data_IF_856034635501
#
_entry.id   IF_856034635501
#
_cell.length_a   1.000
_cell.length_b   1.000
_cell.length_c   1.000
_cell.angle_alpha   90.00
_cell.angle_beta   90.00
_cell.angle_gamma   90.00
#
_symmetry.space_group_name_H-M   'P 1'
#
loop_
_entity.id
_entity.type
_entity.pdbx_description
1 polymer ?
#
# COMPACT_ATOMS: atom_id res chain seq x y z
N UNK A 1 18.69 -17.14 -13.76
CA UNK A 1 19.04 -15.73 -14.37
C UNK A 1 17.92 -15.18 -15.12
N UNK A 2 17.58 -15.84 -16.41
CA UNK A 2 16.21 -16.41 -16.83
C UNK A 2 15.24 -15.96 -16.43
N UNK A 3 15.09 -16.96 -14.96
CA UNK A 3 14.02 -17.08 -14.51
C UNK A 3 13.32 -15.92 -13.53
N UNK A 4 14.54 -14.73 -12.81
CA UNK A 4 14.56 -13.68 -12.59
C UNK A 4 14.31 -13.02 -12.84
N UNK A 5 14.43 -12.65 -14.24
CA UNK A 5 14.58 -11.85 -15.19
C UNK A 5 12.99 -11.82 -15.69
N UNK A 6 12.58 -13.04 -15.72
CA UNK A 6 11.07 -13.21 -15.80
C UNK A 6 10.03 -12.64 -14.84
N UNK A 7 10.62 -13.32 -13.80
CA UNK A 7 9.90 -13.12 -12.38
C UNK A 7 9.61 -11.43 -12.38
N UNK A 8 10.66 -10.75 -12.12
CA UNK A 8 10.59 -9.10 -12.57
C UNK A 8 10.09 -8.62 -13.73
N UNK A 9 9.95 -9.08 -14.97
CA UNK A 9 8.76 -8.79 -15.42
C UNK A 9 7.21 -9.23 -15.60
N UNK A 10 7.07 -10.13 -14.97
CA UNK A 10 5.54 -10.70 -14.52
C UNK A 10 4.87 -9.59 -14.19
N UNK A 11 5.30 -8.70 -13.45
CA UNK A 11 4.31 -7.81 -13.07
C UNK A 11 4.17 -6.81 -14.17
N UNK A 12 4.70 -6.57 -15.34
CA UNK A 12 4.37 -5.25 -16.39
C UNK A 12 3.50 -6.28 -16.90
N UNK A 13 4.30 -7.85 -17.33
CA UNK A 13 3.28 -8.46 -18.26
C UNK A 13 1.85 -8.79 -17.80
N UNK A 14 1.08 -8.16 -16.39
CA UNK A 14 0.25 -8.66 -15.97
C UNK A 14 -0.64 -7.05 -16.01
N UNK A 15 0.09 -6.33 -15.65
CA UNK A 15 -0.06 -4.69 -15.84
C UNK A 15 -0.56 -4.22 -17.01
N UNK A 16 0.21 -4.23 -18.20
CA UNK A 16 -0.26 -3.37 -18.96
C UNK A 16 -0.99 -4.14 -20.16
N UNK A 17 -1.65 -5.63 -19.86
CA UNK A 17 -2.87 -5.65 -20.59
C UNK A 17 -3.89 -5.69 -19.76
N UNK A 18 -3.81 -5.90 -18.55
CA UNK A 18 -4.69 -5.19 -17.72
C UNK A 18 -5.71 -3.87 -17.55
N UNK A 19 -4.90 -2.69 -17.95
CA UNK A 19 -4.45 -1.29 -18.06
C UNK A 19 -5.39 -1.25 -19.45
N UNK A 20 -4.81 -1.56 -20.52
CA UNK A 20 -5.42 -1.28 -21.95
C UNK A 20 -6.96 -2.33 -21.74
N UNK A 21 -7.10 -3.14 -20.93
CA UNK A 21 -8.70 -3.57 -20.89
C UNK A 21 -9.35 -2.69 -19.57
N UNK A 22 -8.96 -1.82 -19.66
CA UNK A 22 -9.73 -0.73 -18.08
C UNK A 22 -10.06 -1.65 -17.02
N UNK A 23 -8.97 -2.61 -16.66
CA UNK A 23 -8.97 -3.25 -15.12
C UNK A 23 -8.20 -2.74 -14.41
N UNK A 24 -8.07 -2.96 -13.03
CA UNK A 24 -6.76 -2.47 -12.00
C UNK A 24 -6.08 -2.99 -12.18
N UNK A 25 -4.89 -2.49 -13.40
CA UNK A 25 -2.99 -2.86 -13.18
C UNK A 25 -2.88 -3.39 -11.96
N UNK A 26 -2.94 -2.22 -10.93
CA UNK A 26 -2.01 -2.76 -9.88
C UNK A 26 -2.61 -3.97 -9.24
N UNK A 27 -3.65 -4.32 -9.37
CA UNK A 27 -4.27 -5.69 -9.20
C UNK A 27 -4.01 -6.63 -9.65
N UNK A 28 -4.30 -6.43 -11.20
CA UNK A 28 -3.55 -7.78 -11.88
C UNK A 28 -2.07 -8.18 -11.47
N UNK A 29 -1.35 -7.30 -11.48
CA UNK A 29 0.06 -7.30 -11.25
C UNK A 29 0.53 -8.04 -9.90
N UNK A 30 -0.27 -7.41 -8.69
CA UNK A 30 -0.24 -8.34 -7.58
C UNK A 30 -1.12 -9.23 -7.34
N UNK A 31 -2.19 -9.80 -8.57
CA UNK A 31 -2.13 -10.97 -7.72
C UNK A 31 -1.56 -12.29 -8.91
N UNK A 32 -0.42 -12.00 -10.04
CA UNK A 32 0.27 -12.50 -10.39
C UNK A 32 1.46 -12.77 -9.42
N UNK A 33 2.40 -11.60 -9.38
CA UNK A 33 3.17 -11.83 -8.03
C UNK A 33 2.74 -13.01 -6.89
N UNK A 34 1.60 -12.77 -6.52
CA UNK A 34 0.81 -14.10 -5.54
C UNK A 34 0.90 -15.24 -5.95
N UNK A 35 0.53 -15.32 -7.16
CA UNK A 35 0.66 -16.51 -7.85
C UNK A 35 2.15 -17.52 -8.04
N UNK A 36 2.55 -16.44 -8.69
CA UNK A 36 4.09 -16.92 -8.35
C UNK A 36 4.72 -17.26 -7.62
N UNK A 37 4.73 -16.30 -6.12
CA UNK A 37 5.25 -16.23 -5.47
C UNK A 37 4.84 -18.01 -4.55
N UNK A 38 3.63 -18.40 -4.78
CA UNK A 38 3.17 -19.85 -4.36
C UNK A 38 3.94 -20.57 -4.83
N UNK A 39 3.48 -21.42 -6.69
CA UNK A 39 4.16 -21.95 -6.94
C UNK A 39 5.87 -21.93 -7.44
N UNK A 40 6.81 -20.87 -6.68
CA UNK A 40 8.52 -20.65 -6.99
C UNK A 40 8.89 -21.97 -5.99
N UNK A 41 8.19 -22.21 -5.63
CA UNK A 41 8.94 -23.59 -5.00
C UNK A 41 9.11 -24.97 -6.07
N UNK A 42 7.82 -25.31 -7.16
CA UNK A 42 7.84 -26.31 -7.57
C UNK A 42 8.50 -25.89 -9.04
N UNK A 43 9.38 -25.00 -9.02
CA UNK A 43 9.12 -23.79 -10.67
C UNK A 43 10.84 -23.55 -10.50
N UNK A 44 11.23 -23.84 -9.22
CA UNK A 44 12.22 -23.12 -9.59
C UNK A 44 13.52 -24.07 -8.14
N UNK A 45 14.91 -24.17 -9.17
CA UNK A 45 15.71 -24.58 -7.62
C UNK A 45 16.00 -23.49 -6.70
N UNK A 46 16.49 -24.70 -5.81
CA UNK A 46 16.89 -23.38 -4.64
C UNK A 46 17.82 -22.57 -4.48
N UNK A 47 18.96 -22.42 -5.81
CA UNK A 47 19.81 -21.58 -5.97
C UNK A 47 19.24 -20.48 -6.33
N UNK A 48 18.12 -20.68 -7.72
CA UNK A 48 17.54 -19.44 -8.18
C UNK A 48 17.03 -18.79 -7.03
N UNK A 49 16.06 -19.49 -6.67
CA UNK A 49 15.18 -18.70 -5.13
C UNK A 49 15.99 -17.99 -4.31
N UNK A 50 17.16 -18.30 -3.95
CA UNK A 50 17.97 -17.21 -2.83
C UNK A 50 18.61 -16.22 -3.91
N UNK A 51 18.96 -16.53 -5.53
CA UNK A 51 19.30 -15.25 -5.99
C UNK A 51 18.03 -14.45 -6.17
N UNK A 52 17.27 -14.99 -6.94
CA UNK A 52 15.67 -14.52 -6.76
C UNK A 52 15.32 -13.20 -5.87
N UNK A 53 15.23 -14.34 -4.70
CA UNK A 53 14.91 -13.31 -3.30
C UNK A 53 15.71 -12.05 -3.35
N UNK A 54 17.40 -12.16 -3.30
CA UNK A 54 18.99 -11.22 -3.41
C UNK A 54 18.13 -10.20 -3.95
N UNK A 55 17.70 -10.53 -5.73
CA UNK A 55 17.53 -9.50 -6.27
C UNK A 55 16.28 -8.60 -6.07
N UNK A 56 15.08 -9.32 -6.33
CA UNK A 56 14.10 -8.50 -5.58
C UNK A 56 13.90 -7.49 -4.19
N UNK A 57 15.31 -8.34 -3.52
CA UNK A 57 15.37 -7.15 -2.40
C UNK A 57 15.84 -6.24 -2.54
N UNK A 58 17.28 -6.19 -3.76
CA UNK A 58 17.98 -4.65 -3.96
C UNK A 58 16.96 -4.21 -4.98
N UNK A 59 15.96 -4.46 -5.64
CA UNK A 59 15.43 -3.56 -6.91
C UNK A 59 14.03 -3.43 -5.57
N UNK A 60 13.88 -3.83 -4.76
CA UNK A 60 12.43 -2.98 -3.79
C UNK A 60 13.33 -1.96 -2.72
N UNK A 61 14.57 -2.39 -2.44
CA UNK A 61 15.40 -1.00 -1.40
C UNK A 61 15.58 0.06 -2.31
N UNK A 62 16.20 -0.04 -3.73
CA UNK A 62 16.49 1.13 -4.53
C UNK A 62 15.21 1.82 -5.26
N UNK A 63 14.01 1.00 -5.88
CA UNK A 63 12.59 1.79 -5.50
C UNK A 63 12.45 2.54 -4.32
N UNK A 64 12.46 1.99 -2.86
CA UNK A 64 12.00 2.60 -2.16
C UNK A 64 13.25 4.13 -1.78
N UNK A 65 14.13 3.54 -1.62
CA UNK A 65 15.47 4.76 -2.09
C UNK A 65 15.01 5.82 -2.90
N UNK A 66 14.50 5.22 -3.92
CA UNK A 66 14.45 6.36 -4.99
C UNK A 66 12.54 7.48 -4.66
N UNK A 67 12.07 6.86 -3.87
CA UNK A 67 10.56 6.79 -3.38
C UNK A 67 10.74 7.93 -2.42
N UNK A 68 11.47 7.44 -1.48
CA UNK A 68 12.00 8.28 -0.12
C UNK A 68 12.82 9.38 -0.55
N UNK A 69 13.46 9.58 -1.54
CA UNK A 69 14.34 10.72 -2.31
C UNK A 69 13.41 11.74 -2.94
N UNK A 70 12.81 11.18 -3.64
CA UNK A 70 11.73 12.44 -4.00
C UNK A 70 10.56 12.71 -3.30
N UNK A 71 10.19 11.84 -2.28
CA UNK A 71 9.58 13.14 -1.21
C UNK A 71 10.09 13.48 -0.47
N UNK A 72 11.33 13.25 -0.51
CA UNK A 72 12.24 14.01 0.52
C UNK A 72 12.36 15.67 0.19
N UNK A 73 12.42 14.93 -1.17
CA UNK A 73 13.53 16.45 -2.38
C UNK A 73 11.52 17.40 -2.66
N UNK A 74 10.37 17.19 -2.53
CA UNK A 74 9.12 17.77 -2.37
C UNK A 74 9.05 18.54 -1.02
N UNK A 75 9.54 17.36 -0.15
CA UNK A 75 9.71 18.19 1.25
C UNK A 75 9.24 20.00 1.74
N UNK A 76 10.37 20.29 1.19
CA UNK A 76 10.96 21.89 1.12
C UNK A 76 9.72 22.56 0.89
N UNK A 77 9.52 22.37 -0.66
CA UNK A 77 8.18 23.03 -1.30
C UNK A 77 7.01 22.74 -0.62
N UNK A 78 6.34 21.67 0.41
CA UNK A 78 5.27 21.42 0.46
C UNK A 78 5.10 22.47 2.19
N UNK A 79 6.15 22.22 2.79
CA UNK A 79 6.71 23.34 4.07
C UNK A 79 6.27 24.86 3.54
N UNK A 80 6.68 24.90 2.64
CA UNK A 80 6.52 26.15 1.94
C UNK A 80 5.05 27.10 2.13
N UNK A 81 4.41 25.83 1.44
CA UNK A 81 3.00 26.06 1.26
C UNK A 81 2.38 26.02 2.25
N UNK A 82 2.26 25.41 3.45
CA UNK A 82 2.46 25.29 4.88
C UNK A 82 2.42 26.76 5.67
N UNK A 83 3.33 27.28 5.55
CA UNK A 83 3.81 29.01 6.16
C UNK A 83 2.31 29.65 6.13
N UNK A 84 1.62 29.54 4.98
CA UNK A 84 0.67 30.60 4.85
C UNK A 84 -0.50 30.23 5.65
N UNK A 85 -0.66 28.86 6.35
CA UNK A 85 -1.63 28.97 7.44
C UNK A 85 -1.22 28.50 9.14
N UNK A 86 -2.13 29.05 10.33
CA UNK A 86 -1.59 29.03 11.58
C UNK A 86 -1.30 27.23 12.14
N UNK A 87 -0.37 27.55 12.85
CA UNK A 87 0.05 26.36 13.30
C UNK A 87 -0.91 25.69 14.34
N UNK A 88 -2.01 26.13 14.58
CA UNK A 88 -3.11 25.64 15.24
C UNK A 88 -4.32 24.82 14.16
N UNK A 89 -4.42 25.21 13.08
CA UNK A 89 -5.28 24.78 11.55
C UNK A 89 -4.23 23.25 11.32
N UNK A 90 -3.35 23.89 11.15
CA UNK A 90 -2.16 22.56 10.72
C UNK A 90 -2.15 21.43 11.83
N UNK A 91 -2.30 21.52 13.26
CA UNK A 91 -2.45 20.54 14.13
C UNK A 91 -3.69 20.03 14.59
N UNK A 92 -4.87 21.01 14.15
CA UNK A 92 -6.13 20.67 13.96
C UNK A 92 -6.70 19.44 12.71
N UNK A 93 -6.24 19.78 11.29
CA UNK A 93 -6.28 18.72 10.40
C UNK A 93 -4.79 17.53 10.72
N UNK A 94 -3.98 17.48 10.82
CA UNK A 94 -3.14 16.85 11.25
C UNK A 94 -3.76 15.77 12.09
N UNK A 95 -4.37 16.37 13.37
CA UNK A 95 -5.16 15.27 14.46
C UNK A 95 -6.29 14.93 13.48
N UNK A 96 -7.22 15.54 12.81
CA UNK A 96 -8.50 15.03 12.17
C UNK A 96 -8.08 13.74 11.32
N UNK A 97 -7.08 14.38 10.51
CA UNK A 97 -6.63 13.35 9.72
C UNK A 97 -6.21 11.63 10.52
N UNK A 98 -5.59 11.74 11.47
CA UNK A 98 -5.27 10.90 12.16
C UNK A 98 -6.16 9.88 13.16
N UNK A 99 -7.55 10.42 13.59
CA UNK A 99 -8.34 10.50 14.23
C UNK A 99 -9.23 9.43 13.16
N UNK A 100 -9.39 9.97 12.26
CA UNK A 100 -10.05 9.41 11.15
C UNK A 100 -9.18 7.99 10.55
N UNK A 101 -8.55 8.17 10.61
CA UNK A 101 -7.66 6.95 9.56
C UNK A 101 -7.88 5.98 11.15
N UNK A 102 -7.27 6.42 12.18
CA UNK A 102 -7.57 5.30 12.97
C UNK A 102 -8.90 4.71 13.50
N UNK A 103 -10.20 5.57 13.48
CA UNK A 103 -11.65 5.39 12.92
C UNK A 103 -12.07 4.13 11.91
N UNK A 104 -12.00 4.65 11.01
CA UNK A 104 -11.86 3.78 9.79
C UNK A 104 -11.13 2.47 10.10
N UNK A 105 -9.76 2.26 10.56
CA UNK A 105 -9.42 1.21 11.16
C UNK A 105 -9.95 0.57 11.70
N UNK A 106 -10.15 0.80 12.97
CA UNK A 106 -10.61 0.17 14.06
C UNK A 106 -12.20 0.12 13.38
N UNK A 107 -12.84 0.61 13.03
CA UNK A 107 -14.51 0.41 11.90
C UNK A 107 -14.44 -1.27 10.83
N UNK A 108 -13.44 -1.25 10.39
CA UNK A 108 -12.63 -2.50 9.81
C UNK A 108 -12.26 -3.50 10.59
N UNK A 109 -11.26 -3.60 11.15
CA UNK A 109 -10.72 -4.23 12.02
C UNK A 109 -11.56 -5.36 13.00
N UNK A 110 -12.57 -4.95 13.56
CA UNK A 110 -13.04 -4.84 14.65
C UNK A 110 -14.28 -5.85 14.09
N UNK A 111 -14.97 -5.37 12.90
CA UNK A 111 -16.20 -6.35 12.07
C UNK A 111 -15.36 -6.80 11.55
N UNK A 112 -14.54 -7.01 10.76
CA UNK A 112 -13.50 -8.25 10.02
C UNK A 112 -13.14 -9.43 11.00
N UNK A 113 -13.04 -9.48 12.52
CA UNK A 113 -12.63 -10.24 13.40
C UNK A 113 -13.92 -11.03 13.85
N UNK A 114 -14.84 -10.00 14.24
CA UNK A 114 -16.16 -10.76 14.71
C UNK A 114 -17.18 -11.59 13.95
N UNK A 115 -17.92 -10.57 12.80
CA UNK A 115 -18.63 -10.75 12.21
C UNK A 115 -18.43 -12.58 10.90
N UNK A 116 -16.72 -12.86 10.49
CA UNK A 116 -17.12 -13.75 10.10
C UNK A 116 -17.07 -15.47 10.80
N UNK A 117 -16.92 -15.21 12.37
CA UNK A 117 -16.82 -16.29 13.17
C UNK A 117 -18.43 -16.03 14.02
N UNK A 118 -19.19 -15.21 14.15
CA UNK A 118 -20.51 -14.96 14.58
C UNK A 118 -21.37 -15.55 13.27
N UNK A 119 -21.41 -15.44 11.98
CA UNK A 119 -22.06 -15.71 10.93
C UNK A 119 -21.61 -17.35 10.27
N UNK A 120 -20.08 -17.97 10.83
CA UNK A 120 -19.83 -18.71 10.13
C UNK A 120 -19.45 -19.84 11.22
N UNK A 121 -20.00 -20.67 11.71
CA UNK A 121 -19.48 -21.64 13.04
C UNK A 121 -18.18 -22.47 12.42
N UNK A 122 -18.34 -22.39 11.35
CA UNK A 122 -16.71 -23.82 11.40
C UNK A 122 -15.68 -22.57 10.61
N UNK A 123 -15.86 -20.81 10.71
CA UNK A 123 -14.21 -20.47 11.25
C UNK A 123 -14.29 -20.05 12.26
N UNK A 124 -15.47 -20.32 13.02
CA UNK A 124 -15.44 -19.92 14.77
C UNK A 124 -14.50 -21.51 15.54
N UNK A 125 -15.03 -22.41 15.15
CA UNK A 125 -14.21 -23.49 15.67
C UNK A 125 -12.75 -24.00 14.80
N UNK A 126 -12.23 -23.33 13.65
CA UNK A 126 -11.10 -23.38 13.47
C UNK A 126 -10.15 -21.84 13.65
N UNK A 127 -10.74 -21.24 13.79
CA UNK A 127 -9.51 -20.03 14.43
C UNK A 127 -10.60 -19.34 15.44
N UNK A 128 -9.91 -19.01 16.41
CA UNK A 128 -10.30 -18.80 18.25
C UNK A 128 -10.05 -16.96 17.57
N UNK A 129 -11.18 -16.58 18.88
CA UNK A 129 -11.35 -15.08 18.36
C UNK A 129 -9.76 -14.34 19.03
N UNK A 130 -9.08 -14.01 18.43
CA UNK A 130 -7.94 -12.91 18.72
C UNK A 130 -8.03 -12.06 20.04
N UNK A 131 -7.32 -12.04 21.07
CA UNK A 131 -7.30 -11.47 22.23
C UNK A 131 -7.36 -9.96 22.36
N UNK A 132 -8.09 -9.19 22.91
CA UNK A 132 -8.49 -7.74 22.37
C UNK A 132 -7.07 -6.97 22.57
N UNK A 133 -6.51 -7.02 23.33
CA UNK A 133 -5.12 -6.87 22.84
C UNK A 133 -4.36 -6.82 21.82
N UNK A 134 -4.56 -8.08 20.93
CA UNK A 134 -3.95 -8.39 19.53
C UNK A 134 -5.07 -7.84 18.50
N UNK A 135 -6.32 -7.63 18.92
CA UNK A 135 -7.39 -6.61 18.05
C UNK A 135 -6.31 -5.32 18.02
N UNK A 136 -6.66 -4.29 19.87
CA UNK A 136 -6.40 -3.23 19.93
C UNK A 136 -4.61 -3.18 18.57
N UNK A 137 -3.79 -3.95 19.28
CA UNK A 137 -2.52 -3.80 18.73
C UNK A 137 -2.61 -3.88 16.91
N UNK A 138 -3.18 -4.65 16.18
CA UNK A 138 -3.20 -4.52 15.03
C UNK A 138 -4.13 -3.61 14.71
N UNK A 139 -4.89 -3.21 14.88
CA UNK A 139 -5.51 -1.62 14.99
C UNK A 139 -4.92 -0.53 15.00
N UNK A 140 -3.63 -0.45 15.99
CA UNK A 140 -2.67 0.22 15.97
C UNK A 140 -1.48 0.23 15.25
N UNK A 141 -0.88 -0.93 14.80
CA UNK A 141 0.19 -1.08 14.18
C UNK A 141 0.09 -0.68 12.56
N UNK A 142 -0.62 -0.42 12.47
CA UNK A 142 -0.89 -0.13 10.59
C UNK A 142 0.21 1.19 10.46
N UNK A 143 1.25 0.46 9.70
CA UNK A 143 2.34 1.26 8.64
C UNK A 143 1.50 1.95 7.64
N UNK A 144 1.34 3.37 7.65
CA UNK A 144 1.43 4.27 6.51
C UNK A 144 2.60 4.40 5.91
N UNK A 145 2.46 3.61 4.49
CA UNK A 145 3.28 3.64 3.54
C UNK A 145 3.90 4.60 2.59
N UNK A 146 4.53 4.61 1.78
CA UNK A 146 5.08 5.05 0.67
C UNK A 146 3.87 5.17 -0.53
N UNK A 147 3.01 4.04 -0.46
CA UNK A 147 2.04 4.25 -1.36
C UNK A 147 0.73 4.97 -0.85
N UNK A 148 0.68 4.89 0.41
CA UNK A 148 -0.49 6.73 1.11
C UNK A 148 -0.08 7.59 0.05
N UNK A 149 1.07 7.99 0.58
CA UNK A 149 1.75 8.99 -0.19
C UNK A 149 1.77 9.38 -1.67
N UNK A 150 2.06 8.38 -2.32
CA UNK A 150 1.85 8.36 -3.39
C UNK A 150 0.73 8.58 -4.55
N UNK A 151 -0.37 8.29 -3.54
CA UNK A 151 -1.50 8.38 -3.98
C UNK A 151 -2.29 9.58 -3.52
N UNK A 152 -1.48 10.68 -2.19
CA UNK A 152 -1.89 11.69 -1.54
C UNK A 152 -1.11 12.75 -2.93
N UNK A 153 0.20 12.51 -3.84
CA UNK A 153 0.86 13.35 -4.63
C UNK A 153 0.33 12.75 -6.00
N UNK A 154 -0.67 12.03 -6.51
CA UNK A 154 -1.23 11.66 -7.75
C UNK A 154 -2.95 12.34 -7.73
N UNK A 155 -3.39 13.08 -6.85
CA UNK A 155 -4.43 13.85 -7.06
C UNK A 155 -3.67 15.39 -7.88
N UNK A 156 -4.68 15.35 -9.01
CA UNK A 156 -4.25 16.27 -9.95
C UNK A 156 -4.31 17.56 -9.72
N UNK A 157 -3.23 18.50 -10.14
CA UNK A 157 -3.32 19.89 -9.48
C UNK A 157 -4.65 21.12 -9.84
N UNK A 158 -5.19 20.55 -11.37
CA UNK A 158 -6.18 20.69 -11.91
C UNK A 158 -7.43 20.30 -12.13
N UNK A 159 -8.75 20.92 -12.00
CA UNK A 159 -9.88 19.52 -12.32
C UNK A 159 -9.79 19.74 -13.84
N UNK A 160 -11.09 18.85 -15.13
CA UNK A 160 -11.20 18.69 -16.09
C UNK A 160 -11.49 20.08 -16.83
N UNK A 161 -11.83 21.04 -16.15
CA UNK A 161 -12.04 22.52 -16.17
C UNK A 161 -11.00 23.30 -16.57
N UNK A 162 -9.75 22.47 -16.09
CA UNK A 162 -8.53 23.38 -16.57
C UNK A 162 -7.91 24.50 -15.02
N UNK A 163 -9.00 24.52 -13.91
CA UNK A 163 -9.19 25.40 -12.60
C UNK A 163 -8.17 25.08 -11.64
N UNK A 164 -7.98 25.58 -10.51
CA UNK A 164 -7.10 24.76 -9.80
C UNK A 164 -7.48 23.64 -8.79
N UNK A 165 -7.21 22.93 -8.31
CA UNK A 165 -8.02 21.93 -7.47
C UNK A 165 -8.11 22.51 -6.29
N UNK A 166 -9.25 22.71 -5.84
CA UNK A 166 -9.58 24.09 -4.15
C UNK A 166 -9.05 22.77 -3.15
N UNK A 167 -7.57 24.04 -2.65
CA UNK A 167 -7.29 23.70 -1.43
C UNK A 167 -5.26 22.24 -1.90
N UNK A 168 -5.35 22.12 -3.01
CA UNK A 168 -4.15 22.11 -3.56
C UNK A 168 -3.04 23.00 -4.23
N UNK A 169 -2.27 23.75 -3.67
CA UNK A 169 -1.55 24.35 -4.36
C UNK A 169 -0.75 23.34 -5.22
#
# INVERSE_FOLDING_TARGET
>A
AAEVTISLLTGYFAYIPAELIGVSAVIAAVTAGIYLGWHTPELTTPEVRLLGASAWEIVTFTLNAILFTLIGLQLPGILDELDAYAASDLLWWALAVWLTVLAVRALWVYPAAKLPRLLLRRIRERDPMPTRSALALITWSGMRGGVSLAAALAIPLTIDGGEAFPGRA
#
